data_IF_325080672017
#
_entry.id   IF_325080672017
#
_cell.length_a   1.000
_cell.length_b   1.000
_cell.length_c   1.000
_cell.angle_alpha   90.00
_cell.angle_beta   90.00
_cell.angle_gamma   90.00
#
_symmetry.space_group_name_H-M   'P 1'
#
loop_
_entity.id
_entity.type
_entity.pdbx_description
1 polymer ?
#
# COMPACT_ATOMS: atom_id res chain seq x y z
N UNK A 1 9.69 26.47 -0.73
CA UNK A 1 8.37 26.08 -0.85
C UNK A 1 7.09 26.29 -1.26
N UNK A 2 6.14 26.42 -2.08
CA UNK A 2 4.92 26.93 -2.53
C UNK A 2 3.76 26.01 -1.62
N UNK A 3 3.10 26.94 -0.99
CA UNK A 3 1.43 25.92 -0.41
C UNK A 3 1.50 24.73 -1.36
N UNK A 4 1.20 24.47 -2.39
CA UNK A 4 1.30 23.58 -3.21
C UNK A 4 2.17 22.10 -3.56
N UNK A 5 3.21 22.64 -3.41
CA UNK A 5 4.20 21.59 -2.92
C UNK A 5 4.04 20.74 -1.55
N UNK A 6 3.45 21.74 -0.71
CA UNK A 6 3.34 21.05 0.34
C UNK A 6 1.96 20.42 0.77
N UNK A 7 0.85 20.56 0.05
CA UNK A 7 -0.27 19.88 0.05
C UNK A 7 -0.05 18.36 -0.94
N UNK A 8 0.62 18.43 -2.02
CA UNK A 8 1.48 17.55 -2.56
C UNK A 8 2.07 16.33 -1.79
N UNK A 9 2.80 17.14 -0.87
CA UNK A 9 3.69 15.89 -0.40
C UNK A 9 3.30 15.30 1.19
N UNK A 10 2.25 16.11 1.84
CA UNK A 10 1.22 15.39 2.56
C UNK A 10 0.70 14.48 2.13
N UNK A 11 -0.36 14.95 0.91
CA UNK A 11 -0.79 13.80 0.04
C UNK A 11 -0.08 12.16 -0.38
N UNK A 12 1.25 12.43 -0.85
CA UNK A 12 2.15 11.83 -1.05
C UNK A 12 2.57 10.58 0.27
N UNK A 13 3.23 11.31 1.20
CA UNK A 13 3.52 10.92 2.57
C UNK A 13 2.01 10.10 3.23
N UNK A 14 0.92 10.65 2.98
CA UNK A 14 -0.35 9.63 3.74
C UNK A 14 -0.27 8.20 2.65
N UNK A 15 -0.24 8.63 1.13
CA UNK A 15 -0.56 7.59 0.77
C UNK A 15 0.75 6.17 1.13
N UNK A 16 1.79 6.81 1.62
CA UNK A 16 3.18 6.20 1.37
C UNK A 16 3.39 5.63 2.90
N UNK A 17 2.54 6.40 3.64
CA UNK A 17 2.50 5.65 5.27
C UNK A 17 1.44 4.59 5.20
N UNK A 18 0.35 4.44 4.26
CA UNK A 18 -1.03 3.61 4.20
C UNK A 18 -0.12 2.19 3.74
N UNK A 19 0.42 2.60 2.69
CA UNK A 19 0.99 1.43 1.86
C UNK A 19 1.98 0.52 2.51
N UNK A 20 2.88 1.58 3.00
CA UNK A 20 4.16 1.00 4.39
C UNK A 20 3.43 -0.05 5.29
N UNK A 21 1.83 0.41 5.59
CA UNK A 21 1.44 -0.07 6.92
C UNK A 21 0.64 -1.17 6.44
N UNK A 22 0.38 -1.55 5.25
CA UNK A 22 -0.10 -2.60 4.69
C UNK A 22 0.98 -3.87 4.46
N UNK A 23 2.22 -3.32 3.93
CA UNK A 23 2.99 -3.88 4.12
C UNK A 23 4.26 -4.93 5.25
N UNK A 24 4.04 -3.38 6.03
CA UNK A 24 4.36 -3.87 7.30
C UNK A 24 3.34 -5.06 8.03
N UNK A 25 2.28 -4.97 7.71
CA UNK A 25 1.12 -6.46 8.57
C UNK A 25 1.46 -7.53 7.67
N UNK A 26 1.62 -7.80 6.61
CA UNK A 26 1.97 -8.90 5.58
C UNK A 26 2.94 -9.04 6.54
N UNK A 27 4.66 -8.50 6.52
CA UNK A 27 5.91 -8.97 6.88
C UNK A 27 5.67 -9.09 8.11
N UNK A 28 5.35 -8.76 8.91
CA UNK A 28 5.38 -8.82 10.27
C UNK A 28 4.47 -9.91 11.34
N UNK A 29 3.05 -10.28 10.85
CA UNK A 29 2.09 -11.01 11.19
C UNK A 29 1.39 -11.88 10.15
N UNK A 30 1.10 -11.23 8.91
CA UNK A 30 0.26 -12.22 7.87
C UNK A 30 0.75 -12.93 7.42
N UNK A 31 2.21 -13.37 7.28
CA UNK A 31 2.52 -14.52 6.64
C UNK A 31 3.18 -15.27 7.71
N UNK A 32 3.54 -15.14 8.59
CA UNK A 32 3.30 -15.39 10.08
C UNK A 32 2.28 -16.47 10.50
N UNK A 33 0.88 -16.37 10.46
CA UNK A 33 -0.49 -16.87 11.05
C UNK A 33 -0.63 -17.67 9.86
N UNK A 34 -0.52 -17.05 8.30
CA UNK A 34 -0.86 -18.23 7.24
C UNK A 34 0.13 -19.42 7.82
N UNK A 35 1.19 -19.42 7.84
CA UNK A 35 2.45 -20.05 7.70
C UNK A 35 1.86 -21.30 9.08
N UNK A 36 1.33 -21.30 10.11
CA UNK A 36 0.46 -21.61 11.17
C UNK A 36 -0.90 -22.07 11.09
N UNK A 37 -1.47 -21.99 9.59
CA UNK A 37 -2.58 -23.13 9.60
C UNK A 37 -2.40 -24.31 8.11
N UNK A 38 -3.11 -25.02 8.10
CA UNK A 38 -2.63 -25.90 6.67
C UNK A 38 -2.54 -25.51 5.60
N UNK A 39 -1.98 -26.08 5.08
CA UNK A 39 -1.09 -25.24 3.70
C UNK A 39 -2.06 -24.63 2.80
N UNK A 40 -3.35 -25.70 2.79
CA UNK A 40 -4.32 -25.72 1.68
C UNK A 40 -5.04 -24.34 1.62
N UNK A 41 -5.54 -24.17 3.26
CA UNK A 41 -6.21 -22.64 3.23
C UNK A 41 -5.41 -21.86 3.82
N UNK A 42 -3.87 -21.95 3.79
CA UNK A 42 -3.33 -20.46 3.55
C UNK A 42 -3.35 -20.10 2.52
N UNK A 43 -2.93 -21.31 1.06
CA UNK A 43 -3.24 -20.82 -0.31
C UNK A 43 -4.27 -20.44 -1.02
N UNK A 44 -5.36 -20.68 -0.18
CA UNK A 44 -6.84 -20.19 -0.62
C UNK A 44 -6.62 -18.62 0.14
N UNK A 45 -6.42 -18.64 0.78
CA UNK A 45 -6.73 -17.03 2.10
C UNK A 45 -5.60 -16.25 0.74
N UNK A 46 -4.71 -16.41 0.36
CA UNK A 46 -4.00 -15.64 -0.02
C UNK A 46 -4.13 -15.40 -1.30
N UNK A 47 -5.30 -16.35 -2.27
CA UNK A 47 -5.29 -16.20 -3.57
C UNK A 47 -6.59 -15.13 -2.86
N UNK A 48 -7.48 -15.80 -2.39
CA UNK A 48 -8.44 -14.65 -2.49
C UNK A 48 -8.24 -13.21 -2.13
N UNK A 49 -7.14 -13.04 -0.67
CA UNK A 49 -6.65 -11.95 -0.79
C UNK A 49 -6.14 -10.93 -1.67
N UNK A 50 -4.95 -11.79 -2.88
CA UNK A 50 -4.61 -10.94 -4.21
C UNK A 50 -5.68 -10.63 -4.99
N UNK A 51 -6.88 -11.67 -5.38
CA UNK A 51 -8.40 -11.15 -5.99
C UNK A 51 -8.78 -9.77 -5.54
N UNK A 52 -9.02 -9.85 -3.91
CA UNK A 52 -10.15 -8.79 -3.43
C UNK A 52 -8.94 -7.54 -3.09
N UNK A 53 -7.34 -7.81 -3.27
CA UNK A 53 -6.64 -6.45 -3.35
C UNK A 53 -6.22 -5.47 -4.83
N UNK A 54 -6.61 -5.94 -5.67
CA UNK A 54 -7.09 -5.42 -7.01
C UNK A 54 -7.95 -4.93 -7.24
N UNK A 55 -8.19 -3.98 -6.34
CA UNK A 55 -9.36 -2.96 -6.62
C UNK A 55 -9.42 -1.01 -6.87
N UNK A 56 -9.83 -0.80 -7.27
CA UNK A 56 -9.51 0.82 -7.89
C UNK A 56 -8.97 1.80 -7.06
N UNK A 57 -9.67 1.02 -5.91
CA UNK A 57 -9.56 2.20 -4.48
C UNK A 57 -8.19 1.75 -4.42
N UNK A 58 -7.50 0.77 -3.65
CA UNK A 58 -5.89 0.32 -3.77
C UNK A 58 -4.93 0.27 -4.83
N UNK A 59 -5.38 0.00 -5.84
CA UNK A 59 -4.58 0.21 -7.21
C UNK A 59 -4.62 2.07 -7.16
N UNK A 60 -5.58 2.92 -7.16
CA UNK A 60 -5.92 4.52 -7.00
C UNK A 60 -4.76 4.94 -5.93
N UNK A 61 -4.29 4.46 -4.67
CA UNK A 61 -3.81 4.14 -3.59
C UNK A 61 -2.58 4.38 -3.89
N UNK A 62 -1.96 3.34 -3.95
CA UNK A 62 -1.04 2.38 -4.75
C UNK A 62 -0.06 3.47 -5.77
N UNK A 63 -0.55 3.71 -6.85
CA UNK A 63 -0.17 4.01 -8.02
C UNK A 63 -0.04 5.83 -8.10
N UNK A 64 -1.34 6.02 -7.59
CA UNK A 64 -1.23 7.73 -7.03
C UNK A 64 -0.32 8.32 -5.75
N UNK A 65 -0.46 7.33 -4.94
CA UNK A 65 1.15 7.88 -4.14
C UNK A 65 2.22 7.59 -4.80
N UNK A 66 2.75 6.72 -5.50
CA UNK A 66 4.04 7.12 -6.45
C UNK A 66 3.60 8.53 -7.24
N UNK A 67 3.02 8.79 -8.04
CA UNK A 67 2.31 9.72 -8.85
C UNK A 67 2.99 10.93 -8.15
N UNK A 68 1.94 10.94 -6.98
CA UNK A 68 2.50 12.48 -6.07
C UNK A 68 3.68 12.72 -5.33
N UNK A 69 4.21 11.22 -5.27
CA UNK A 69 5.57 11.69 -5.02
C UNK A 69 6.42 12.28 -5.77
N UNK A 70 6.77 11.96 -7.32
CA UNK A 70 6.94 12.10 -8.21
C UNK A 70 6.91 13.67 -8.47
N UNK A 71 5.66 14.21 -8.16
CA UNK A 71 5.10 15.59 -8.38
C UNK A 71 5.62 16.43 -7.54
N UNK A 72 5.23 15.69 -6.46
CA UNK A 72 6.07 16.72 -4.93
C UNK A 72 7.78 16.66 -5.70
N UNK A 73 8.47 15.79 -5.75
CA UNK A 73 9.68 16.15 -6.19
C UNK A 73 10.34 17.20 -7.55
N UNK A 74 8.98 16.82 -8.32
CA UNK A 74 9.65 17.62 -9.38
C UNK A 74 9.51 19.13 -9.09
N UNK A 75 8.16 19.42 -8.11
CA UNK A 75 8.14 20.66 -7.70
C UNK A 75 8.54 21.60 -6.52
N UNK A 76 9.66 20.36 -6.14
CA UNK A 76 10.36 20.76 -4.66
C UNK A 76 11.96 21.85 -5.37
#
# INVERSE_FOLDING_TARGET
MTAATMVIAASALLACALVAGVFFAFSSFIMQALARIPASHGIGAMQAINVVVINRWFLGLFFGGALLSLLAAGLA
#
